data_IF_373779207683
#
_entry.id   IF_373779207683
#
_cell.length_a   1.000
_cell.length_b   1.000
_cell.length_c   1.000
_cell.angle_alpha   90.00
_cell.angle_beta   90.00
_cell.angle_gamma   90.00
#
_symmetry.space_group_name_H-M   'P 1'
#
loop_
_entity.id
_entity.type
_entity.pdbx_description
1 polymer ?
#
# COMPACT_ATOMS: atom_id res chain seq x y z
N UNK A 1 16.99 -6.96 16.74
CA UNK A 1 15.28 -6.49 16.40
C UNK A 1 15.16 -7.13 15.18
N UNK A 2 14.00 -7.67 14.36
CA UNK A 2 14.36 -8.09 12.91
C UNK A 2 13.15 -6.49 12.68
N UNK A 3 13.80 -5.92 11.73
CA UNK A 3 12.98 -4.83 11.45
C UNK A 3 12.06 -5.39 9.84
N UNK A 4 10.59 -5.13 9.96
CA UNK A 4 9.87 -4.90 8.55
C UNK A 4 9.85 -4.11 7.81
N UNK A 5 9.96 -3.85 6.40
CA UNK A 5 9.57 -5.07 5.98
C UNK A 5 10.87 -6.12 5.75
N UNK A 6 10.95 -7.34 4.81
CA UNK A 6 12.31 -7.55 4.86
C UNK A 6 13.66 -6.52 4.20
N UNK A 7 14.44 -6.54 4.31
CA UNK A 7 15.41 -5.28 3.82
C UNK A 7 15.76 -5.89 2.20
N UNK A 8 15.62 -4.61 1.29
CA UNK A 8 15.70 -4.70 -0.19
C UNK A 8 14.99 -5.12 -0.81
N UNK A 9 13.47 -6.43 -0.42
CA UNK A 9 12.80 -7.02 -1.30
C UNK A 9 11.27 -7.06 -0.65
N UNK A 10 12.00 -6.45 0.72
CA UNK A 10 10.36 -6.62 1.25
C UNK A 10 9.51 -5.65 0.92
N UNK A 11 8.40 -5.29 1.01
CA UNK A 11 7.22 -4.43 0.71
C UNK A 11 6.12 -4.46 2.02
N UNK A 12 5.51 -3.50 1.84
CA UNK A 12 4.00 -3.40 2.93
C UNK A 12 2.68 -3.71 1.84
N UNK A 13 1.78 -4.28 2.22
CA UNK A 13 0.85 -4.50 1.74
C UNK A 13 -0.90 -3.65 2.31
N UNK A 14 -1.71 -2.88 2.10
CA UNK A 14 -2.59 -2.25 2.45
C UNK A 14 -4.00 -2.74 1.72
N UNK A 15 -5.25 -3.36 2.40
CA UNK A 15 -6.25 -3.44 1.15
C UNK A 15 -6.64 -2.55 1.83
N UNK A 16 -7.53 -1.38 0.48
CA UNK A 16 -8.41 -0.41 1.44
C UNK A 16 -9.37 -0.34 0.25
N UNK A 17 -10.79 0.11 0.63
CA UNK A 17 -11.29 0.52 -0.53
C UNK A 17 -11.29 1.77 -1.82
N UNK A 18 -10.68 2.74 -1.19
CA UNK A 18 -10.50 3.95 -2.37
C UNK A 18 -9.36 4.35 -1.52
N UNK A 19 -8.66 5.26 -2.18
CA UNK A 19 -7.17 5.51 -2.48
C UNK A 19 -7.14 6.73 -2.32
N UNK A 20 -7.13 7.64 -1.15
CA UNK A 20 -7.50 9.04 -1.32
C UNK A 20 -5.70 9.96 -1.51
N UNK A 21 -5.61 11.08 -2.33
CA UNK A 21 -4.51 11.77 -2.42
C UNK A 21 -3.99 12.03 -0.83
N UNK A 22 -5.02 12.59 0.01
CA UNK A 22 -4.43 13.30 1.10
C UNK A 22 -3.84 12.43 2.05
N UNK A 23 -4.70 11.16 1.97
CA UNK A 23 -3.81 10.03 2.90
C UNK A 23 -2.26 9.52 2.21
N UNK A 24 -2.32 9.89 1.35
CA UNK A 24 -0.72 9.27 0.73
C UNK A 24 0.34 10.92 0.92
N UNK A 25 -0.84 11.98 0.87
CA UNK A 25 0.73 12.85 1.28
C UNK A 25 0.69 12.58 2.61
N UNK A 26 0.07 12.29 3.41
CA UNK A 26 0.50 12.16 4.82
C UNK A 26 0.95 10.84 5.24
N UNK A 27 1.68 10.28 4.65
CA UNK A 27 2.71 9.41 4.79
C UNK A 27 3.75 9.57 4.88
N UNK A 28 4.22 8.78 6.32
CA UNK A 28 5.60 9.37 6.92
C UNK A 28 6.59 8.95 5.80
N UNK A 29 7.47 9.84 6.24
CA UNK A 29 8.96 10.13 4.99
C UNK A 29 9.74 8.64 5.41
N UNK A 30 9.57 7.91 5.90
CA UNK A 30 9.95 6.78 5.37
C UNK A 30 9.91 5.95 4.51
N UNK A 31 8.11 5.60 3.93
CA UNK A 31 7.83 4.73 3.22
C UNK A 31 7.25 5.97 1.91
N UNK A 32 6.75 4.86 1.01
CA UNK A 32 6.25 5.20 -0.38
C UNK A 32 5.57 4.38 -0.76
N UNK A 33 4.73 5.01 -1.65
CA UNK A 33 3.58 4.46 -2.29
C UNK A 33 4.36 3.68 -3.57
N UNK A 34 4.37 2.77 -4.07
CA UNK A 34 5.10 1.99 -5.41
C UNK A 34 4.02 1.73 -6.25
N UNK A 35 3.11 1.27 -5.98
CA UNK A 35 2.01 0.47 -6.74
C UNK A 35 0.41 0.74 -6.38
N UNK A 36 -0.37 0.88 -6.95
CA UNK A 36 -2.36 0.64 -6.57
C UNK A 36 -2.41 -0.23 -7.74
N UNK A 37 -3.11 -1.01 -7.10
CA UNK A 37 -3.90 -2.43 -7.91
C UNK A 37 -5.16 -1.92 -7.34
N UNK A 38 -6.24 -1.65 -8.45
CA UNK A 38 -7.98 -1.84 -8.26
C UNK A 38 -7.69 -3.80 -8.22
N UNK A 39 -8.70 -3.41 -7.41
CA UNK A 39 -9.07 -5.50 -7.50
C UNK A 39 -10.83 -5.29 -8.05
N UNK A 40 -10.99 -6.36 -9.12
CA UNK A 40 -12.06 -6.68 -9.10
C UNK A 40 -12.60 -8.19 -8.34
N UNK A 41 -13.25 -7.72 -7.43
CA UNK A 41 -13.88 -8.86 -6.32
C UNK A 41 -14.79 -9.52 -7.14
N UNK A 42 -15.10 -10.88 -6.83
CA UNK A 42 -16.69 -11.74 -7.26
C UNK A 42 -17.12 -11.12 -6.28
N UNK A 43 -18.77 -11.09 -6.65
CA UNK A 43 -20.02 -10.65 -5.84
C UNK A 43 -19.95 -9.40 -4.73
N UNK A 44 -18.77 -8.91 -5.36
CA UNK A 44 -18.56 -7.42 -4.48
C UNK A 44 -19.22 -6.44 -4.98
N UNK A 45 -20.14 -5.56 -4.78
CA UNK A 45 -20.58 -4.19 -4.79
C UNK A 45 -19.93 -3.12 -4.53
N UNK A 46 -18.89 -2.76 -4.85
CA UNK A 46 -17.64 -1.78 -4.09
C UNK A 46 -16.44 -1.93 -4.77
N UNK A 47 -15.55 -0.87 -4.30
CA UNK A 47 -13.83 -1.12 -4.85
C UNK A 47 -13.08 -1.26 -4.25
N UNK A 48 -12.05 -2.16 -4.74
CA UNK A 48 -11.00 -2.76 -3.69
C UNK A 48 -9.75 -2.50 -4.11
N UNK A 49 -8.73 -2.04 -3.44
CA UNK A 49 -7.42 -1.58 -3.89
C UNK A 49 -6.58 -2.03 -3.23
N UNK A 50 -5.38 -2.87 -3.54
CA UNK A 50 -4.24 -3.00 -3.14
C UNK A 50 -3.02 -2.53 -3.19
N UNK A 51 -3.13 -1.75 -2.04
CA UNK A 51 -2.01 -0.67 -2.16
C UNK A 51 -0.29 -1.06 -1.61
N UNK A 52 0.87 -1.34 -2.06
CA UNK A 52 1.85 -1.73 -1.98
C UNK A 52 2.95 -0.20 -1.66
N UNK A 53 3.29 -0.53 -0.98
CA UNK A 53 4.41 0.19 -0.13
C UNK A 53 5.75 -0.11 0.21
N UNK A 54 6.74 0.57 -0.25
CA UNK A 54 8.66 0.19 -0.16
C UNK A 54 8.65 1.49 1.21
N UNK A 55 9.87 1.12 1.89
CA UNK A 55 10.47 1.78 2.69
C UNK A 55 11.17 2.32 1.58
N UNK A 56 11.82 4.05 1.73
CA UNK A 56 13.03 4.60 1.17
C UNK A 56 14.07 4.26 1.44
N UNK A 57 14.63 3.39 1.89
CA UNK A 57 16.00 3.08 2.26
C UNK A 57 16.66 1.97 1.21
#
# INVERSE_FOLDING_TARGET
MSTLPKPEQGVFLALKGQVSEQEVEELPSWCSVIQVKALTVPELEGERHLVILQDRE
#
